data_IF_118762294380
#
_entry.id   IF_118762294380
#
_cell.length_a   1.000
_cell.length_b   1.000
_cell.length_c   1.000
_cell.angle_alpha   90.00
_cell.angle_beta   90.00
_cell.angle_gamma   90.00
#
_symmetry.space_group_name_H-M   'P 1'
#
loop_
_entity.id
_entity.type
_entity.pdbx_description
1 polymer ?
#
# COMPACT_ATOMS: atom_id res chain seq x y z
N UNK A 1 -1.63 -29.19 15.95
CA UNK A 1 -1.42 -27.75 15.27
C UNK A 1 -1.17 -28.04 13.95
N UNK A 2 -2.43 -27.82 13.23
CA UNK A 2 -2.71 -27.36 12.00
C UNK A 2 -3.39 -26.59 11.22
N UNK A 3 -2.60 -25.57 10.43
CA UNK A 3 -3.16 -24.61 9.55
C UNK A 3 -1.79 -24.23 8.49
N UNK A 4 -1.75 -25.13 7.61
CA UNK A 4 -0.34 -24.62 6.73
C UNK A 4 -1.12 -25.85 5.35
N UNK A 5 -1.62 -24.87 4.76
CA UNK A 5 -1.46 -25.19 2.93
C UNK A 5 -2.18 -24.29 2.35
N UNK A 6 -3.27 -23.40 2.62
CA UNK A 6 -3.61 -22.45 1.63
C UNK A 6 -3.65 -20.88 2.17
N UNK A 7 -2.71 -20.93 2.92
CA UNK A 7 -3.02 -19.21 2.85
C UNK A 7 -2.66 -18.43 1.87
N UNK A 8 -3.72 -17.06 0.90
CA UNK A 8 -3.09 -16.54 -0.13
C UNK A 8 -1.65 -15.77 0.56
N UNK A 9 -0.57 -15.54 -0.54
CA UNK A 9 0.21 -14.75 -0.05
C UNK A 9 -0.60 -13.53 0.27
N UNK A 10 -0.98 -12.66 0.21
CA UNK A 10 -1.17 -11.34 0.05
C UNK A 10 -2.44 -11.48 1.46
N UNK A 11 -2.80 -12.43 1.88
CA UNK A 11 -2.81 -12.27 3.00
C UNK A 11 -2.39 -12.50 4.32
N UNK A 12 -1.16 -13.24 4.24
CA UNK A 12 0.17 -13.37 5.09
C UNK A 12 0.98 -12.14 5.04
N UNK A 13 0.90 -11.65 4.18
CA UNK A 13 1.54 -10.41 3.53
C UNK A 13 0.53 -9.29 4.79
N UNK A 14 -0.37 -9.46 4.47
CA UNK A 14 -1.52 -8.08 4.95
C UNK A 14 -1.50 -8.38 6.77
N UNK A 15 -1.30 -9.76 7.25
CA UNK A 15 -1.20 -10.31 8.45
C UNK A 15 0.09 -9.51 9.13
N UNK A 16 1.13 -9.67 8.21
CA UNK A 16 2.47 -9.29 8.72
C UNK A 16 2.73 -7.88 8.72
N UNK A 17 2.32 -7.26 8.40
CA UNK A 17 1.81 -5.50 7.63
C UNK A 17 0.91 -4.79 8.67
N UNK A 18 -0.38 -5.51 9.31
CA UNK A 18 -1.31 -4.53 10.00
C UNK A 18 -1.45 -5.52 11.53
N UNK A 19 -1.27 -6.76 11.90
CA UNK A 19 -2.19 -8.00 12.46
C UNK A 19 -1.93 -6.98 14.13
N UNK A 20 -0.72 -6.78 14.35
CA UNK A 20 -0.36 -6.37 15.74
C UNK A 20 -0.11 -4.54 15.88
N UNK A 21 -0.78 -4.18 16.96
CA UNK A 21 -0.23 -3.22 17.10
C UNK A 21 1.10 -2.28 17.17
N UNK A 22 1.68 -3.21 17.45
CA UNK A 22 3.47 -2.89 17.67
C UNK A 22 3.73 -2.86 16.31
N UNK A 23 3.41 -3.75 15.56
CA UNK A 23 3.80 -4.16 14.05
C UNK A 23 3.49 -3.08 12.80
N UNK A 24 1.94 -2.80 13.07
CA UNK A 24 1.34 -1.78 12.73
C UNK A 24 1.91 -0.60 12.71
N UNK A 25 2.17 0.15 14.26
CA UNK A 25 3.28 1.67 14.65
C UNK A 25 4.15 1.22 13.81
N UNK A 26 5.33 0.10 13.70
CA UNK A 26 6.56 0.42 13.78
C UNK A 26 6.84 0.42 11.69
N UNK A 27 5.52 -0.51 11.41
CA UNK A 27 5.21 0.05 9.90
C UNK A 27 5.23 1.47 9.15
N UNK A 28 4.27 2.29 10.28
CA UNK A 28 3.71 3.41 10.52
C UNK A 28 4.26 4.69 10.47
N UNK A 29 5.62 3.92 11.22
CA UNK A 29 6.57 5.32 11.96
C UNK A 29 7.66 4.82 10.68
N UNK A 30 8.18 4.05 9.88
CA UNK A 30 9.58 3.43 9.20
C UNK A 30 8.81 4.40 7.98
N UNK A 31 7.57 4.32 7.87
CA UNK A 31 7.18 4.61 6.40
C UNK A 31 6.73 6.41 6.63
N UNK A 32 6.57 6.60 7.17
CA UNK A 32 6.43 8.46 7.62
C UNK A 32 7.77 9.06 7.66
N UNK A 33 8.99 8.35 8.50
CA UNK A 33 10.15 8.85 8.94
C UNK A 33 11.07 9.15 7.10
N UNK A 34 10.74 7.29 6.71
CA UNK A 34 11.61 8.20 4.65
C UNK A 34 10.63 8.72 3.82
N UNK A 35 9.00 8.89 4.23
CA UNK A 35 8.38 9.49 3.53
C UNK A 35 8.81 11.32 3.69
N UNK A 36 8.91 11.16 4.72
CA UNK A 36 8.97 12.72 5.21
C UNK A 36 11.05 12.77 4.54
N UNK A 37 11.37 12.32 4.59
CA UNK A 37 13.31 12.86 4.57
C UNK A 37 13.16 12.37 3.46
N UNK A 38 12.78 11.74 2.06
CA UNK A 38 12.59 11.83 0.70
C UNK A 38 11.93 13.11 0.07
N UNK A 39 10.83 13.59 1.17
CA UNK A 39 9.73 14.66 0.37
C UNK A 39 10.87 15.79 0.51
N UNK A 40 11.21 16.02 1.64
CA UNK A 40 11.73 17.48 2.11
C UNK A 40 12.81 17.48 1.64
N UNK A 41 13.76 16.93 0.63
CA UNK A 41 14.94 16.69 0.11
C UNK A 41 15.71 16.20 1.34
N UNK A 42 16.00 15.98 2.20
CA UNK A 42 16.75 15.57 3.29
C UNK A 42 17.85 14.35 2.94
N UNK A 43 17.22 13.66 2.05
CA UNK A 43 17.89 12.85 0.95
C UNK A 43 17.40 11.93 0.14
N UNK A 44 17.87 12.69 -0.70
CA UNK A 44 17.04 11.95 -2.17
C UNK A 44 17.92 10.78 -3.02
N UNK A 45 18.24 9.69 -1.82
CA UNK A 45 18.66 8.55 -2.41
C UNK A 45 17.22 8.20 -3.38
N UNK A 46 17.57 7.82 -4.77
CA UNK A 46 16.62 6.66 -5.65
C UNK A 46 16.14 5.72 -4.89
N UNK A 47 16.89 4.92 -3.96
CA UNK A 47 16.67 3.76 -3.32
C UNK A 47 15.66 4.07 -2.18
N UNK A 48 15.12 5.39 -1.58
CA UNK A 48 14.15 5.28 -0.70
C UNK A 48 12.93 5.72 -1.80
N UNK A 49 13.07 6.04 -2.66
CA UNK A 49 12.34 6.44 -3.52
C UNK A 49 11.30 4.96 -3.94
N UNK A 50 12.33 4.15 -4.78
CA UNK A 50 12.14 2.64 -5.20
C UNK A 50 11.35 2.22 -3.97
N UNK A 51 11.95 2.26 -2.65
CA UNK A 51 11.52 1.26 -1.64
C UNK A 51 10.01 1.82 -1.17
N UNK A 52 10.01 3.39 -0.72
CA UNK A 52 8.68 4.03 -0.47
C UNK A 52 7.58 4.59 -0.97
N UNK A 53 8.39 4.93 -2.17
CA UNK A 53 7.19 5.51 -3.24
C UNK A 53 6.72 4.42 -4.25
N UNK A 54 7.91 3.42 -4.03
CA UNK A 54 7.08 2.74 -5.45
C UNK A 54 7.03 0.89 -4.94
N UNK A 55 7.63 0.34 -4.27
CA UNK A 55 7.43 -1.08 -3.82
C UNK A 55 6.38 -1.21 -2.67
N UNK A 56 6.65 -0.33 -1.84
CA UNK A 56 5.61 -0.37 -0.64
C UNK A 56 4.40 -0.23 -1.26
N UNK A 57 4.12 0.96 -1.51
CA UNK A 57 2.62 1.33 -2.49
C UNK A 57 2.03 0.52 -2.63
N UNK A 58 2.80 -0.20 -3.79
CA UNK A 58 2.32 -1.34 -5.16
C UNK A 58 1.96 -2.45 -4.02
N UNK A 59 2.64 -2.97 -3.00
CA UNK A 59 2.19 -3.87 -1.86
C UNK A 59 1.00 -3.98 -1.27
N UNK A 60 1.02 -2.60 -0.48
CA UNK A 60 -0.20 -2.56 -0.22
C UNK A 60 -1.68 -1.96 -0.97
N UNK A 61 -1.44 -1.59 -2.14
CA UNK A 61 -2.60 -1.74 -2.70
C UNK A 61 -2.89 -2.84 -3.54
N UNK A 62 -2.01 -3.80 -4.04
CA UNK A 62 -2.32 -5.21 -4.04
C UNK A 62 -2.85 -6.04 -2.84
N UNK A 63 -2.69 -5.63 -1.91
CA UNK A 63 -2.95 -6.47 -0.87
C UNK A 63 -4.39 -6.08 -0.05
N UNK A 64 -4.74 -4.52 -0.36
CA UNK A 64 -6.30 -3.94 -0.11
C UNK A 64 -6.61 -4.44 -1.15
N UNK A 65 -7.07 -4.33 -2.46
CA UNK A 65 -7.87 -4.94 -3.43
C UNK A 65 -7.83 -6.32 -3.33
N UNK A 66 -6.97 -7.39 -2.42
CA UNK A 66 -7.44 -8.83 -1.95
C UNK A 66 -8.43 -8.90 -1.12
N UNK A 67 -8.19 -7.67 -0.05
CA UNK A 67 -8.71 -7.91 1.37
C UNK A 67 -10.15 -7.56 0.82
N UNK A 68 -10.20 -6.55 0.36
CA UNK A 68 -11.75 -5.71 -0.13
C UNK A 68 -12.44 -7.12 -0.79
N UNK A 69 -12.06 -7.72 -1.38
CA UNK A 69 -13.26 -8.96 -1.97
C UNK A 69 -13.36 -9.60 -0.69
N UNK A 70 -12.93 -10.18 0.43
CA UNK A 70 -12.73 -11.04 1.55
C UNK A 70 -13.59 -10.48 2.48
N UNK A 71 -13.35 -9.14 2.87
CA UNK A 71 -13.60 -8.11 4.81
C UNK A 71 -15.59 -7.69 3.99
N UNK A 72 -15.79 -7.29 2.74
CA UNK A 72 -16.91 -6.15 2.58
C UNK A 72 -17.85 -6.30 1.45
N UNK A 73 -17.99 -8.04 1.27
CA UNK A 73 -19.25 -8.23 0.55
C UNK A 73 -20.51 -7.38 0.03
N UNK A 74 -21.33 -6.90 1.08
CA UNK A 74 -22.04 -5.50 0.62
C UNK A 74 -22.01 -4.17 1.07
N UNK A 75 -21.11 -3.78 1.21
CA UNK A 75 -20.87 -2.28 1.29
C UNK A 75 -19.90 -1.91 -0.14
N UNK A 76 -19.54 -2.65 -0.73
CA UNK A 76 -18.75 -2.15 -2.10
C UNK A 76 -19.94 -2.10 -3.07
N UNK A 77 -19.48 -1.14 -4.24
CA UNK A 77 -20.11 -1.21 -5.18
C UNK A 77 -20.02 -2.61 -6.55
N UNK A 78 -20.70 -2.60 -6.93
CA UNK A 78 -21.32 -3.85 -7.71
C UNK A 78 -19.76 -3.93 -8.73
N UNK A 79 -19.45 -3.06 -8.78
CA UNK A 79 -18.21 -2.78 -9.81
C UNK A 79 -16.69 -3.52 -9.16
N UNK A 80 -17.06 -3.42 -8.20
CA UNK A 80 -15.74 -4.31 -7.21
C UNK A 80 -15.63 -5.32 -6.56
N UNK A 81 -17.11 -5.65 -6.84
CA UNK A 81 -17.68 -7.18 -6.07
C UNK A 81 -17.20 -8.45 -7.28
N UNK A 82 -16.89 -8.03 -8.64
CA UNK A 82 -16.26 -9.30 -9.53
C UNK A 82 -14.61 -9.05 -9.27
N UNK A 83 -13.99 -10.35 -9.40
CA UNK A 83 -12.84 -10.69 -8.80
C UNK A 83 -11.59 -10.17 -10.13
N UNK A 84 -12.42 -10.10 -11.44
CA UNK A 84 -11.73 -9.39 -12.43
C UNK A 84 -11.81 -7.97 -12.33
N UNK A 85 -12.57 -6.98 -12.23
CA UNK A 85 -13.03 -5.72 -12.03
C UNK A 85 -11.85 -5.21 -10.50
N UNK A 86 -11.32 -5.56 -9.35
CA UNK A 86 -10.61 -5.61 -8.94
C UNK A 86 -8.80 -5.98 -9.24
N UNK A 87 -8.80 -6.95 -10.26
CA UNK A 87 -7.20 -6.97 -9.97
C UNK A 87 -7.31 -6.17 -11.65
N UNK A 88 -8.01 -5.68 -12.50
CA UNK A 88 -7.48 -4.53 -13.46
C UNK A 88 -7.58 -3.24 -12.71
N UNK A 89 -8.45 -3.40 -11.31
CA UNK A 89 -7.80 -1.51 -10.64
C UNK A 89 -6.74 -1.65 -9.93
N UNK A 90 -6.63 -3.22 -9.40
CA UNK A 90 -5.21 -3.23 -8.60
C UNK A 90 -3.67 -2.65 -9.54
N UNK A 91 -4.16 -3.44 -10.67
CA UNK A 91 -3.04 -2.92 -11.73
C UNK A 91 -2.99 -1.66 -12.25
N UNK A 92 -4.09 -1.37 -12.54
CA UNK A 92 -4.07 0.80 -12.83
C UNK A 92 -3.48 1.07 -11.60
N UNK A 93 -3.88 1.03 -10.56
CA UNK A 93 -3.72 1.67 -9.19
C UNK A 93 -1.86 1.70 -9.04
N UNK A 94 -1.51 0.38 -9.34
CA UNK A 94 0.25 0.26 -9.51
C UNK A 94 0.68 0.40 -10.66
N UNK A 95 0.22 0.64 -11.69
CA UNK A 95 1.05 1.52 -13.11
C UNK A 95 0.80 2.70 -12.66
N UNK A 96 0.19 3.59 -12.21
CA UNK A 96 -0.10 4.85 -12.05
C UNK A 96 1.01 5.50 -10.54
N UNK A 97 0.91 4.50 -9.48
CA UNK A 97 1.96 4.58 -8.75
C UNK A 97 3.68 4.23 -9.01
N UNK A 98 3.86 3.51 -10.15
CA UNK A 98 5.15 2.87 -10.66
C UNK A 98 5.72 4.15 -11.52
N UNK A 99 4.29 4.92 -12.14
CA UNK A 99 4.44 6.08 -13.42
C UNK A 99 4.68 6.99 -12.71
N UNK A 100 4.39 7.25 -11.73
CA UNK A 100 4.59 8.83 -10.62
C UNK A 100 5.66 8.71 -10.02
N UNK A 101 6.61 7.23 -9.33
CA UNK A 101 7.60 7.53 -9.58
C UNK A 101 8.69 7.38 -9.91
N UNK A 102 8.44 6.81 -11.52
CA UNK A 102 9.74 7.07 -12.48
C UNK A 102 9.80 8.55 -13.02
N UNK A 103 8.35 9.26 -13.31
CA UNK A 103 8.56 10.86 -13.28
C UNK A 103 8.91 11.67 -12.50
N UNK A 104 9.12 11.18 -10.70
CA UNK A 104 9.71 12.13 -9.60
C UNK A 104 11.22 11.58 -10.29
N UNK A 105 11.56 10.45 -10.48
CA UNK A 105 13.13 10.15 -10.68
C UNK A 105 13.53 10.70 -12.23
N UNK A 106 13.18 11.00 -12.77
CA UNK A 106 13.56 11.60 -14.09
C UNK A 106 13.55 12.83 -13.85
N UNK A 107 13.20 14.03 -12.54
CA UNK A 107 12.97 15.02 -12.16
C UNK A 107 11.90 16.01 -13.33
N UNK A 108 11.07 15.46 -13.81
CA UNK A 108 9.95 15.49 -14.23
C UNK A 108 9.13 16.26 -13.13
N UNK A 109 8.64 15.23 -12.37
CA UNK A 109 7.52 16.06 -11.36
C UNK A 109 8.06 15.90 -9.99
N UNK A 110 9.25 16.11 -9.84
CA UNK A 110 10.14 16.43 -8.81
C UNK A 110 9.76 17.36 -8.00
N UNK A 111 8.75 18.00 -7.57
CA UNK A 111 7.96 18.87 -6.47
C UNK A 111 7.82 18.35 -5.23
N UNK A 112 7.71 19.34 -4.08
CA UNK A 112 7.46 18.84 -3.08
C UNK A 112 5.96 17.84 -3.15
N UNK A 113 4.95 18.67 -3.41
CA UNK A 113 4.14 17.81 -3.49
C UNK A 113 3.04 16.37 -4.23
N UNK A 114 4.15 15.95 -4.92
CA UNK A 114 4.15 14.67 -5.98
C UNK A 114 5.05 13.46 -4.86
N UNK A 115 6.57 14.18 -4.51
CA UNK A 115 7.20 13.36 -3.58
C UNK A 115 6.67 12.70 -2.12
N UNK A 116 5.92 14.17 -1.64
CA UNK A 116 5.30 13.73 -0.67
C UNK A 116 3.79 12.84 -0.59
N UNK A 117 2.99 13.22 -1.80
CA UNK A 117 1.74 12.38 -2.20
C UNK A 117 2.43 10.97 -1.99
N UNK A 118 3.29 10.70 -3.15
CA UNK A 118 3.99 9.37 -3.59
C UNK A 118 4.31 8.47 -2.25
N UNK A 119 5.62 9.38 -1.50
CA UNK A 119 6.33 8.58 -0.39
C UNK A 119 5.69 8.78 0.86
N UNK A 120 4.86 9.28 0.94
CA UNK A 120 4.15 9.65 2.57
C UNK A 120 2.32 9.73 2.22
N UNK A 121 2.01 10.19 1.89
CA UNK A 121 0.40 10.36 2.15
C UNK A 121 -0.53 8.57 1.28
N UNK A 122 0.18 8.40 0.38
CA UNK A 122 -0.28 7.11 -0.57
C UNK A 122 -0.21 5.92 0.45
N UNK A 123 0.76 5.46 0.79
CA UNK A 123 1.64 4.57 1.88
C UNK A 123 1.05 4.60 3.19
N UNK A 124 0.83 5.42 3.63
CA UNK A 124 -0.05 5.99 5.22
C UNK A 124 -1.16 5.57 5.12
N UNK A 125 -2.13 6.22 4.09
CA UNK A 125 -3.31 6.09 3.84
C UNK A 125 -3.62 4.43 3.19
N UNK A 126 -3.23 4.14 2.21
CA UNK A 126 -2.74 2.30 2.42
C UNK A 126 -2.96 1.63 3.40
N UNK A 127 -1.07 2.22 4.13
CA UNK A 127 -1.65 0.83 5.62
C UNK A 127 -2.71 0.82 6.16
N UNK A 128 -3.05 2.51 6.35
CA UNK A 128 -4.41 2.92 7.11
C UNK A 128 -5.88 1.73 7.02
N UNK A 129 -6.11 1.83 5.65
CA UNK A 129 -7.12 1.02 4.96
C UNK A 129 -7.04 -0.42 5.24
N UNK A 130 -5.93 -1.09 5.00
CA UNK A 130 -5.33 -2.19 5.17
C UNK A 130 -5.47 -2.80 6.68
N UNK A 131 -5.12 -2.27 7.29
CA UNK A 131 -5.73 -2.30 9.01
C UNK A 131 -6.82 -2.41 9.54
N UNK A 132 -8.14 -1.44 9.06
CA UNK A 132 -9.10 -1.37 9.07
C UNK A 132 -10.01 -2.60 8.56
N UNK A 133 -9.73 -2.66 7.05
CA UNK A 133 -10.04 -4.10 6.38
C UNK A 133 -9.63 -5.43 7.63
N UNK A 134 -8.60 -5.60 7.58
CA UNK A 134 -7.92 -6.54 8.58
C UNK A 134 -9.09 -6.76 9.88
N UNK A 135 -9.16 -5.59 10.72
CA UNK A 135 -10.30 -5.74 12.17
C UNK A 135 -11.59 -5.84 11.51
N UNK A 136 -11.97 -5.90 10.49
CA UNK A 136 -13.26 -5.89 9.71
C UNK A 136 -13.81 -6.94 9.73
N UNK A 137 -12.52 -7.64 8.68
CA UNK A 137 -12.64 -9.11 8.32
C UNK A 137 -12.73 -10.30 9.72
N UNK A 138 -12.09 -9.89 11.05
CA UNK A 138 -12.09 -10.36 12.49
C UNK A 138 -12.96 -10.42 12.94
N UNK A 139 -14.08 -9.35 12.78
CA UNK A 139 -15.41 -8.72 13.65
C UNK A 139 -16.44 -10.07 13.02
#
# INVERSE_FOLDING_TARGET
>A
MERKQNEHLFHYWTRNLVESPIIFTFNLAIISVFGIIYSFRVNLSPFILLVFGILTPVILTICLYHMVGSSLPEIIPATFSKKRNRVIFALLDCSLITILGILIFSDILNFFFFRFLQTFIVPIISLFMLRVLYLSEKS
#
